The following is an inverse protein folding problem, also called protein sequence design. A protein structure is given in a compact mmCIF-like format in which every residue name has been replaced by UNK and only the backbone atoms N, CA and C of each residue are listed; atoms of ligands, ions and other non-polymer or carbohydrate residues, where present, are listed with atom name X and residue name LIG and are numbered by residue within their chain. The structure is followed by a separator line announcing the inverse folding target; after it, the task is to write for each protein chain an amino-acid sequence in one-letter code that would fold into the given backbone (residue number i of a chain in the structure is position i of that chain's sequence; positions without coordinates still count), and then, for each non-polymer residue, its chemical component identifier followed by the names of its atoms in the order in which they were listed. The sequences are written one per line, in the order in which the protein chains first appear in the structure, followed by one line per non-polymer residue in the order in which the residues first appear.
data_IF_500113078513
#
_entry.id   IF_500113078513
#
_cell.length_a   1.000
_cell.length_b   1.000
_cell.length_c   1.000
_cell.angle_alpha   90.00
_cell.angle_beta   90.00
_cell.angle_gamma   90.00
#
_symmetry.space_group_name_H-M   'P 1'
#
loop_
_entity.id
_entity.type
_entity.pdbx_description
1 polymer ?
#
# COMPACT_ATOMS: atom_id res chain seq x y z
N UNK A 1 -5.85 25.19 5.90
CA UNK A 1 -6.00 23.93 6.37
C UNK A 1 -4.90 23.63 7.42
N UNK A 2 -4.67 22.93 8.08
CA UNK A 2 -3.66 23.07 9.46
C UNK A 2 -2.96 22.03 8.28
N UNK A 3 -1.35 22.18 9.25
CA UNK A 3 -0.54 21.28 8.29
C UNK A 3 -0.71 19.53 9.24
N UNK A 4 -0.67 18.24 8.34
CA UNK A 4 -1.04 17.12 8.75
C UNK A 4 0.27 16.35 8.74
N UNK A 5 0.48 15.27 9.30
CA UNK A 5 1.22 14.08 9.07
C UNK A 5 0.82 13.01 8.39
N UNK A 6 1.61 12.93 7.06
CA UNK A 6 0.63 11.79 6.58
C UNK A 6 1.96 10.52 6.31
N UNK A 7 1.91 9.43 6.44
CA UNK A 7 2.03 8.29 5.77
C UNK A 7 2.00 7.46 5.07
N UNK A 8 3.34 7.42 3.49
CA UNK A 8 2.47 6.35 2.42
C UNK A 8 3.49 5.43 2.41
N UNK A 9 2.90 4.40 2.29
CA UNK A 9 2.36 3.00 1.99
C UNK A 9 3.02 2.57 0.99
N UNK A 10 4.29 1.59 0.77
CA UNK A 10 4.12 1.48 -1.47
C UNK A 10 3.52 -0.19 -1.16
N UNK A 11 3.09 -0.46 -2.27
CA UNK A 11 2.86 -1.73 -2.42
C UNK A 11 4.03 -2.58 -3.16
N UNK A 12 3.68 -4.13 -3.59
CA UNK A 12 4.30 -4.85 -3.75
C UNK A 12 5.90 -4.78 -4.84
N UNK A 13 6.80 -5.31 -4.64
CA UNK A 13 7.93 -5.25 -5.43
C UNK A 13 8.11 -3.70 -5.89
N UNK A 14 7.82 -2.37 -5.32
CA UNK A 14 8.11 -1.31 -5.65
C UNK A 14 9.04 -0.70 -4.62
N UNK A 15 9.49 0.60 -4.54
CA UNK A 15 10.20 1.40 -3.61
C UNK A 15 9.80 2.55 -3.38
N UNK A 16 10.08 3.34 -1.95
CA UNK A 16 9.46 4.41 -1.46
C UNK A 16 9.26 5.80 -2.68
N UNK A 17 10.26 5.36 -3.54
CA UNK A 17 10.29 6.68 -4.55
C UNK A 17 9.35 6.61 -5.63
N UNK A 18 8.10 5.52 -5.41
CA UNK A 18 7.20 5.42 -6.32
C UNK A 18 5.75 6.45 -5.95
N UNK A 19 6.20 6.89 -4.75
CA UNK A 19 5.29 8.10 -3.99
C UNK A 19 5.77 9.38 -3.86
N UNK A 20 7.40 9.68 -5.02
CA UNK A 20 7.57 10.81 -4.41
C UNK A 20 6.89 11.72 -5.35
N UNK A 21 6.26 11.52 -6.52
CA UNK A 21 5.20 12.69 -6.83
C UNK A 21 4.29 13.43 -6.31
N UNK A 22 3.66 12.13 -5.24
CA UNK A 22 2.36 12.17 -4.76
C UNK A 22 2.78 13.18 -2.91
N UNK A 23 4.19 12.58 -2.72
CA UNK A 23 4.41 13.15 -1.71
C UNK A 23 4.88 14.61 -1.82
N UNK A 24 5.42 14.76 -3.27
CA UNK A 24 6.01 16.33 -3.08
C UNK A 24 5.10 17.26 -2.82
N UNK A 25 3.75 17.12 -3.84
CA UNK A 25 2.92 17.85 -3.85
C UNK A 25 2.22 18.13 -2.87
N UNK A 26 2.08 16.98 -2.20
CA UNK A 26 1.54 16.99 -0.54
C UNK A 26 2.16 18.01 0.60
N UNK A 27 3.49 17.71 0.41
CA UNK A 27 4.59 19.17 1.04
C UNK A 27 4.59 20.72 0.63
N UNK A 28 4.45 20.33 -0.86
CA UNK A 28 3.94 22.16 -1.26
C UNK A 28 2.71 22.44 -0.76
N UNK A 29 1.85 21.78 -0.39
CA UNK A 29 0.17 21.73 -0.05
C UNK A 29 0.79 22.22 1.88
N UNK A 30 1.78 21.90 2.24
CA UNK A 30 2.25 22.35 3.63
C UNK A 30 2.07 20.70 4.85
N UNK A 31 1.97 20.00 4.58
CA UNK A 31 1.87 18.44 5.03
C UNK A 31 3.44 17.97 5.42
N UNK A 32 3.53 17.72 6.54
CA UNK A 32 4.61 16.57 6.53
C UNK A 32 4.38 15.21 5.85
N UNK A 33 5.20 14.95 4.74
CA UNK A 33 5.22 13.37 4.48
C UNK A 33 6.30 12.51 4.78
N UNK A 34 5.70 11.22 5.41
CA UNK A 34 6.50 10.53 5.74
C UNK A 34 6.76 9.46 4.71
N UNK A 35 7.68 9.10 4.04
CA UNK A 35 7.46 7.57 3.07
C UNK A 35 8.34 6.13 3.67
N UNK A 36 8.32 5.33 4.49
CA UNK A 36 8.94 4.34 4.98
C UNK A 36 9.39 3.21 3.75
N UNK A 37 10.79 2.91 3.85
CA UNK A 37 11.18 2.15 2.88
C UNK A 37 10.60 0.53 3.27
N UNK A 38 9.76 0.06 2.63
CA UNK A 38 10.24 -1.54 3.47
C UNK A 38 11.21 -2.37 3.13
N UNK A 39 11.89 -3.13 4.21
CA UNK A 39 12.73 -4.30 4.15
C UNK A 39 13.00 -5.03 3.04
N UNK A 40 14.07 -5.30 2.20
CA UNK A 40 14.10 -6.18 1.52
C UNK A 40 13.80 -5.83 0.26
N UNK A 41 13.04 -4.35 -0.23
CA UNK A 41 12.70 -3.86 -1.30
C UNK A 41 12.78 -2.41 -1.51
N UNK A 42 13.19 -1.75 -2.96
CA UNK A 42 13.63 -1.27 -3.48
C UNK A 42 14.88 -0.50 -3.29
N UNK A 43 15.28 0.49 -2.45
CA UNK A 43 16.63 1.18 -1.75
C UNK A 43 17.05 0.06 -1.27
N UNK A 44 16.37 -0.69 -0.07
CA UNK A 44 16.55 -1.43 0.69
C UNK A 44 16.69 -2.76 0.23
N UNK A 45 16.91 -3.25 -0.93
CA UNK A 45 17.05 -4.63 -1.58
C UNK A 45 18.12 -5.19 -1.32
N UNK A 46 19.53 -4.67 -1.20
CA UNK A 46 20.48 -5.08 -0.37
C UNK A 46 20.06 -6.22 1.11
N UNK A 47 19.43 -5.53 1.69
CA UNK A 47 18.87 -6.50 2.92
C UNK A 47 17.69 -7.80 2.88
N UNK A 48 17.71 -8.13 1.44
CA UNK A 48 16.63 -9.45 1.14
C UNK A 48 17.53 -10.49 1.55
N UNK A 49 16.04 -11.29 2.27
CA UNK A 49 16.17 -12.13 2.84
C UNK A 49 14.81 -13.31 3.36
N UNK A 50 14.89 -14.16 2.89
CA UNK A 50 13.72 -15.10 2.56
C UNK A 50 13.12 -15.40 4.02
N UNK A 51 13.41 -14.49 5.10
CA UNK A 51 12.92 -14.51 6.46
C UNK A 51 12.14 -13.12 6.65
N UNK A 52 11.92 -12.17 5.33
CA UNK A 52 11.20 -11.51 6.01
C UNK A 52 10.00 -11.77 5.30
N UNK A 53 9.31 -11.41 5.92
CA UNK A 53 7.90 -11.65 6.61
C UNK A 53 6.80 -10.42 6.60
N UNK A 54 5.54 -10.47 6.55
CA UNK A 54 4.24 -9.05 6.69
C UNK A 54 4.86 -8.42 7.64
N UNK A 55 5.20 -9.05 9.00
CA UNK A 55 5.58 -8.47 10.20
C UNK A 55 6.86 -7.51 10.17
N UNK A 56 7.42 -8.08 9.40
CA UNK A 56 8.60 -7.13 9.28
C UNK A 56 8.42 -5.80 8.36
N UNK A 57 7.80 -5.94 7.40
CA UNK A 57 7.35 -4.85 7.00
C UNK A 57 6.37 -3.75 7.56
N UNK A 58 5.23 -4.33 8.81
CA UNK A 58 4.59 -3.79 9.36
C UNK A 58 5.71 -2.70 10.37
N UNK A 59 6.34 -3.60 10.94
CA UNK A 59 7.99 -3.41 11.52
C UNK A 59 8.36 -2.01 11.38
N UNK A 60 8.78 -2.21 10.23
CA UNK A 60 9.01 -1.00 9.18
C UNK A 60 8.21 0.33 9.53
N UNK A 61 7.47 -0.31 9.23
CA UNK A 61 5.90 1.36 9.14
C UNK A 61 6.00 1.67 10.86
N UNK A 62 5.83 0.64 11.84
CA UNK A 62 5.48 1.28 13.20
C UNK A 62 7.20 1.60 13.64
N UNK A 63 8.35 1.26 13.50
CA UNK A 63 9.26 2.31 13.85
C UNK A 63 9.71 2.74 13.17
N UNK A 64 9.14 3.29 11.90
CA UNK A 64 8.96 4.92 11.60
C UNK A 64 7.94 5.72 12.57
N UNK A 65 6.79 5.26 12.55
CA UNK A 65 5.77 5.84 13.54
C UNK A 65 6.34 6.57 15.26
N UNK A 66 7.22 5.59 15.21
CA UNK A 66 7.48 5.69 17.22
C UNK A 66 9.12 6.60 16.91
N UNK A 67 10.28 6.35 16.29
CA UNK A 67 10.74 7.23 15.80
C UNK A 67 10.85 8.76 15.54
N UNK A 68 9.89 9.03 14.76
CA UNK A 68 9.32 9.89 14.82
C UNK A 68 8.57 10.61 15.37
N UNK A 69 7.64 10.23 16.43
CA UNK A 69 7.31 10.43 17.41
C UNK A 69 5.71 11.10 16.94
N UNK A 70 5.06 9.88 16.06
CA UNK A 70 3.39 10.12 15.73
C UNK A 70 2.85 9.82 16.22
N UNK A 71 1.93 10.65 17.13
CA UNK A 71 0.59 10.70 18.03
C UNK A 71 -0.54 10.91 17.10
N UNK A 72 -0.47 11.55 16.27
CA UNK A 72 -1.50 12.17 15.67
C UNK A 72 -1.20 12.10 13.72
N UNK A 73 -1.57 11.03 13.01
CA UNK A 73 -1.37 10.87 11.93
C UNK A 73 -2.43 10.32 10.80
N UNK A 74 -1.95 10.25 9.23
CA UNK A 74 -2.73 10.21 8.65
C UNK A 74 -2.20 9.07 7.64
N UNK A 75 -3.02 7.65 7.60
CA UNK A 75 -1.90 6.62 7.03
C UNK A 75 -2.97 6.19 5.91
N UNK A 76 -1.78 5.75 4.64
CA UNK A 76 -2.13 5.77 3.30
C UNK A 76 -1.41 4.61 2.64
N UNK A 77 -2.04 3.51 1.90
CA UNK A 77 -1.42 2.67 1.69
C UNK A 77 -2.36 1.96 -0.20
N UNK A 78 -0.99 1.61 -0.61
CA UNK A 78 -1.44 1.48 -2.26
C UNK A 78 -1.06 -0.33 -1.95
N UNK A 79 -1.79 -1.09 -3.05
CA UNK A 79 -1.83 -2.17 -3.49
C UNK A 79 -1.56 -3.33 -1.97
N UNK A 80 -0.22 -3.87 -2.06
CA UNK A 80 -0.06 -4.76 -1.04
C UNK A 80 0.49 -4.00 0.65
N UNK A 81 0.40 -2.73 0.27
CA UNK A 81 0.78 -1.75 1.24
C UNK A 81 -0.88 -1.87 1.77
N UNK A 82 -1.82 -2.14 1.68
CA UNK A 82 -3.12 -2.75 2.02
C UNK A 82 -2.99 -3.34 3.78
N UNK A 83 -2.20 -4.74 3.20
CA UNK A 83 -1.76 -5.59 3.71
C UNK A 83 -0.89 -4.79 5.43
N UNK A 84 -0.29 -4.09 4.85
CA UNK A 84 1.08 -3.11 6.13
C UNK A 84 -0.01 -2.40 6.79
N UNK A 85 -0.76 -1.37 6.23
CA UNK A 85 -1.14 -0.44 6.89
C UNK A 85 -2.35 -1.20 7.54
N UNK A 86 -2.90 -2.33 7.25
CA UNK A 86 -4.31 -2.36 7.82
C UNK A 86 -3.26 -3.47 9.19
N UNK A 87 -2.32 -3.74 9.13
CA UNK A 87 -1.43 -4.21 10.44
C UNK A 87 -0.95 -3.01 11.18
N UNK A 88 -0.29 -2.08 10.81
CA UNK A 88 -0.47 -0.80 11.47
C UNK A 88 -1.17 -0.28 12.13
N UNK A 89 -1.93 -0.01 11.73
CA UNK A 89 -3.92 0.42 12.17
C UNK A 89 -4.47 -0.32 13.03
N UNK A 90 -4.32 -1.59 12.85
CA UNK A 90 -4.78 -2.46 14.29
C UNK A 90 -3.58 -2.06 15.70
N UNK A 91 -2.23 -1.85 15.17
CA UNK A 91 -1.27 -1.30 16.30
C UNK A 91 -1.68 0.24 17.26
N UNK A 92 -2.11 0.96 16.27
CA UNK A 92 -1.80 2.27 16.14
C UNK A 92 -3.15 2.75 16.22
N UNK A 93 -4.47 2.17 16.84
CA UNK A 93 -5.68 2.58 16.22
C UNK A 93 -6.00 3.84 16.45
N UNK A 94 -5.63 4.54 18.13
CA UNK A 94 -6.27 5.72 18.60
C UNK A 94 -5.29 6.90 18.24
N UNK A 95 -4.14 6.67 17.02
CA UNK A 95 -3.16 7.92 16.63
C UNK A 95 -3.82 8.26 15.28
N UNK A 96 -4.65 7.19 14.48
CA UNK A 96 -4.94 7.07 13.46
C UNK A 96 -5.48 8.33 12.85
N UNK A 97 -5.50 9.20 12.48
CA UNK A 97 -7.01 9.94 12.23
C UNK A 97 -7.97 9.74 11.24
N UNK A 98 -6.79 9.50 9.76
CA UNK A 98 -7.56 8.91 8.59
C UNK A 98 -6.69 7.55 8.15
N UNK A 99 -7.80 6.50 7.81
CA UNK A 99 -6.73 5.41 7.23
C UNK A 99 -7.53 5.15 5.45
N UNK A 100 -6.33 5.23 4.55
CA UNK A 100 -6.87 5.29 2.89
C UNK A 100 -6.47 4.32 2.25
N UNK A 101 -7.04 3.52 1.61
CA UNK A 101 -6.34 1.97 0.62
C UNK A 101 -6.66 3.31 -0.54
N UNK A 102 -5.55 2.72 -1.48
CA UNK A 102 -5.65 3.08 -2.75
C UNK A 102 -5.27 1.49 -3.59
N UNK A 103 -6.28 1.36 -4.56
CA UNK A 103 -6.31 0.11 -5.13
C UNK A 103 -5.73 -1.17 -4.40
N UNK A 104 -6.18 -1.02 -3.17
CA UNK A 104 -4.90 -1.94 -2.39
C UNK A 104 -5.89 -3.08 -1.21
N UNK A 105 -5.54 -4.07 -1.33
CA UNK A 105 -5.73 -5.24 0.13
C UNK A 105 -6.53 -4.44 1.26
N UNK A 106 -7.53 -5.32 1.47
CA UNK A 106 -8.29 -4.81 2.99
C UNK A 106 -8.20 -6.30 3.51
N UNK A 107 -7.59 -6.80 4.26
CA UNK A 107 -7.52 -8.47 4.80
C UNK A 107 -8.33 -8.44 5.74
N UNK A 108 -8.88 -9.60 6.50
CA UNK A 108 -9.60 -9.79 7.67
C UNK A 108 -8.42 -10.53 8.19
N UNK A 109 -8.28 -10.58 9.88
CA UNK A 109 -8.00 -11.53 10.00
C UNK A 109 -7.40 -13.13 9.91
N UNK A 110 -6.30 -13.44 10.24
CA UNK A 110 -6.22 -14.89 9.39
C UNK A 110 -5.73 -14.71 7.76
N UNK A 111 -5.87 -14.25 7.11
CA UNK A 111 -6.03 -13.83 5.77
C UNK A 111 -4.50 -12.90 5.36
N UNK A 112 -3.95 -13.84 4.35
CA UNK A 112 -2.54 -13.38 3.22
C UNK A 112 -2.98 -12.99 2.34
N UNK A 113 -1.73 -12.25 1.95
CA UNK A 113 -1.79 -11.48 0.00
C UNK A 113 -2.44 -12.66 -0.67
N UNK A 114 -1.65 -13.70 -0.60
CA UNK A 114 -1.62 -14.80 -1.56
C UNK A 114 -3.24 -15.51 -1.47
N UNK A 115 -3.64 -15.37 -0.28
CA UNK A 115 -5.16 -15.75 -0.17
C UNK A 115 -6.01 -14.66 -0.83
N UNK A 116 -6.42 -13.86 -1.07
CA UNK A 116 -6.60 -12.14 -1.06
C UNK A 116 -6.43 -12.56 -2.99
N UNK A 117 -5.43 -12.79 -3.47
CA UNK A 117 -5.15 -12.84 -4.87
C UNK A 117 -5.93 -14.14 -6.23
N UNK A 118 -6.48 -15.13 -4.68
CA UNK A 118 -6.88 -16.17 -4.79
C UNK A 118 -7.07 -17.23 -5.76
N UNK A 119 -7.46 -18.21 -6.16
CA UNK A 119 -6.24 -19.56 -6.24
C UNK A 119 -5.36 -19.62 -7.57
N UNK A 120 -6.18 -18.66 -8.54
CA UNK A 120 -5.74 -19.04 -10.07
C UNK A 120 -3.77 -18.33 -10.09
N UNK A 121 -4.34 -16.84 -9.70
CA UNK A 121 -2.82 -15.53 -9.32
C UNK A 121 -2.24 -16.14 -8.18
N UNK A 122 -2.63 -17.19 -6.60
CA UNK A 122 -1.70 -17.80 -5.97
C UNK A 122 -0.92 -19.04 -6.22
N UNK A 123 -1.46 -20.00 -7.12
CA UNK A 123 -0.44 -20.68 -7.60
C UNK A 123 0.63 -20.29 -8.76
N UNK A 124 0.37 -19.20 -9.92
CA UNK A 124 1.22 -18.85 -10.54
C UNK A 124 2.57 -17.55 -9.66
N UNK A 125 1.71 -16.74 -8.67
CA UNK A 125 2.88 -16.63 -7.42
C UNK A 125 3.98 -17.89 -6.97
N UNK A 126 3.28 -18.64 -6.26
CA UNK A 126 3.78 -19.91 -6.13
C UNK A 126 4.66 -20.58 -7.21
N UNK A 127 4.13 -20.90 -8.27
CA UNK A 127 5.51 -21.60 -9.13
C UNK A 127 6.52 -20.27 -9.61
N UNK A 128 6.52 -19.25 -9.66
CA UNK A 128 7.29 -17.81 -9.69
C UNK A 128 8.52 -18.10 -8.71
N UNK A 129 7.67 -18.19 -7.51
CA UNK A 129 8.15 -18.34 -6.12
C UNK A 129 9.52 -19.54 -6.38
N UNK A 130 8.77 -20.99 -6.55
CA UNK A 130 9.49 -22.19 -6.64
C UNK A 130 10.71 -21.92 -7.70
N UNK A 131 10.67 -21.01 -9.08
CA UNK A 131 11.90 -20.76 -9.76
C UNK A 131 12.90 -20.03 -9.00
N UNK A 132 12.41 -19.13 -8.24
CA UNK A 132 13.62 -18.54 -6.98
C UNK A 132 13.97 -19.05 -6.06
N UNK A 133 13.95 -20.44 -5.62
CA UNK A 133 14.16 -21.48 -4.71
C UNK A 133 13.42 -20.82 -3.34
N UNK A 134 12.22 -20.51 -3.68
CA UNK A 134 10.91 -20.41 -2.58
C UNK A 134 11.10 -19.39 -2.27
N UNK A 135 11.42 -18.22 -2.18
CA UNK A 135 12.09 -17.28 -1.52
C UNK A 135 11.63 -16.48 -1.71
N UNK A 136 11.82 -15.76 -2.99
CA UNK A 136 11.04 -14.09 -3.85
C UNK A 136 10.55 -14.73 -5.07
N UNK A 137 9.22 -13.73 -4.94
CA UNK A 137 8.16 -13.15 -6.34
C UNK A 137 8.49 -12.44 -7.47
N UNK A 138 9.13 -12.87 -8.45
CA UNK A 138 9.66 -11.84 -9.28
C UNK A 138 8.40 -10.35 -9.53
N UNK A 139 9.17 -8.98 -9.82
CA UNK A 139 7.95 -8.43 -10.18
C UNK A 139 7.70 -8.95 -11.62
N UNK A 140 6.29 -8.82 -11.95
CA UNK A 140 5.58 -8.81 -12.85
C UNK A 140 5.65 -7.78 -13.88
N UNK A 141 5.75 -8.43 -15.38
CA UNK A 141 6.10 -7.36 -16.44
C UNK A 141 4.27 -6.67 -16.52
N UNK A 142 4.76 -5.10 -16.26
CA UNK A 142 4.43 -3.98 -16.11
C UNK A 142 4.22 -3.52 -17.36
N UNK A 143 3.13 -2.80 -18.04
CA UNK A 143 3.68 -2.01 -19.45
C UNK A 143 3.23 -0.47 -18.41
N UNK A 144 3.99 0.26 -18.54
CA UNK A 144 4.15 2.10 -17.86
C UNK A 144 3.40 2.52 -18.91
N UNK A 145 2.52 2.27 -20.10
CA UNK A 145 2.14 2.94 -21.03
C UNK A 145 1.58 4.33 -20.67
N UNK A 146 0.60 4.25 -19.56
CA UNK A 146 -0.12 4.65 -19.07
C UNK A 146 0.52 6.04 -17.83
N UNK A 147 1.75 5.27 -17.35
CA UNK A 147 2.97 6.41 -16.23
C UNK A 147 3.57 7.75 -17.27
N UNK A 148 3.22 8.57 -16.92
CA UNK A 148 3.43 9.82 -17.98
C UNK A 148 5.18 9.50 -18.05
N UNK A 149 5.73 10.06 -19.12
CA UNK A 149 7.05 9.81 -19.64
C UNK A 149 8.43 9.94 -18.44
N UNK A 150 8.27 11.49 -17.90
CA UNK A 150 9.07 11.90 -16.84
C UNK A 150 9.38 11.04 -15.52
N UNK A 151 7.89 10.01 -15.42
CA UNK A 151 7.53 9.30 -14.59
C UNK A 151 7.69 7.97 -14.06
N UNK A 152 8.52 7.67 -15.65
CA UNK A 152 8.72 5.78 -15.36
C UNK A 152 9.95 5.43 -14.87
N UNK A 153 10.87 6.39 -14.99
CA UNK A 153 11.99 6.22 -13.62
C UNK A 153 11.35 5.40 -12.24
N UNK A 154 10.64 6.08 -12.19
CA UNK A 154 10.49 4.88 -10.91
C UNK A 154 9.43 3.64 -11.03
N UNK A 155 9.34 3.46 -11.80
CA UNK A 155 8.47 2.07 -12.01
C UNK A 155 9.79 1.05 -12.31
N UNK A 156 11.19 1.59 -12.36
CA UNK A 156 12.86 0.70 -12.63
C UNK A 156 13.23 0.11 -11.34
N UNK A 157 12.69 1.05 -10.13
CA UNK A 157 13.60 0.34 -9.14
C UNK A 157 12.67 -0.87 -8.13
N UNK A 158 12.16 -1.67 -8.91
CA UNK A 158 11.66 -2.75 -8.46
C UNK A 158 12.36 -3.86 -8.34
N UNK A 159 12.11 -4.75 -7.17
CA UNK A 159 13.15 -6.04 -6.63
C UNK A 159 11.98 -6.58 -6.50
N UNK A 160 12.71 -8.18 -6.66
CA UNK A 160 11.51 -9.08 -6.10
C UNK A 160 11.16 -9.15 -4.63
N UNK A 161 9.93 -9.32 -4.53
CA UNK A 161 9.07 -9.55 -3.31
C UNK A 161 9.49 -10.68 -2.41
N UNK A 162 9.74 -10.58 -1.11
CA UNK A 162 9.96 -11.56 -0.28
C UNK A 162 8.47 -12.42 -0.01
N UNK A 163 8.43 -13.63 -0.32
CA UNK A 163 7.61 -14.43 -0.43
C UNK A 163 6.82 -15.01 0.29
N UNK A 164 7.99 -14.97 1.45
CA UNK A 164 7.16 -14.93 3.14
C UNK A 164 6.37 -13.49 3.41
N UNK A 165 6.50 -12.26 2.60
CA UNK A 165 5.08 -11.08 2.98
C UNK A 165 3.82 -11.59 2.37
N UNK A 166 4.04 -12.66 1.03
CA UNK A 166 2.88 -12.69 0.45
C UNK A 166 1.73 -13.82 1.18
N UNK A 167 2.91 -15.25 2.15
CA UNK A 167 2.18 -16.04 2.49
C UNK A 167 1.58 -16.05 3.93
N UNK A 168 2.19 -15.05 4.55
CA UNK A 168 2.10 -14.96 6.28
C UNK A 168 0.26 -14.30 6.10
N UNK A 169 -0.14 -15.18 6.84
CA UNK A 169 -1.58 -14.51 7.54
C UNK A 169 -1.52 -13.43 8.32
N UNK A 170 -2.22 -12.16 8.44
CA UNK A 170 -2.09 -10.94 9.16
C UNK A 170 -2.79 -11.55 10.31
N UNK A 171 -2.35 -11.28 11.22
CA UNK A 171 -3.22 -10.91 12.73
C UNK A 171 -3.54 -9.65 13.09
N UNK A 172 -4.97 -9.54 13.91
CA UNK A 172 -5.61 -8.92 13.72
C UNK A 172 -6.23 -8.58 15.43
N UNK A 173 -6.88 -8.16 16.10
CA UNK A 173 -7.27 -7.54 17.03
C UNK A 173 -8.77 -7.13 16.86
N UNK A 174 -8.98 -6.34 15.77
CA UNK A 174 -9.74 -5.80 15.12
C UNK A 174 -10.05 -4.53 15.46
N UNK A 175 -8.68 -3.83 16.15
CA UNK A 175 -9.20 -2.38 16.43
C UNK A 175 -9.36 -1.19 15.72
N UNK A 176 -7.96 -1.68 14.02
CA UNK A 176 -8.16 -1.10 12.80
C UNK A 176 -9.47 -0.15 12.61
N UNK A 177 -10.69 -1.07 12.82
CA UNK A 177 -12.17 -0.94 12.71
C UNK A 177 -12.76 0.19 13.63
N UNK A 178 -11.82 0.17 14.50
CA UNK A 178 -12.43 1.59 15.30
C UNK A 178 -11.89 3.13 14.59
N UNK A 179 -11.13 3.28 13.68
CA UNK A 179 -10.67 4.55 12.92
C UNK A 179 -12.22 5.05 11.99
N UNK A 180 -12.38 5.86 12.76
CA UNK A 180 -14.03 6.29 11.79
C UNK A 180 -13.78 6.81 10.07
N UNK A 181 -12.53 7.41 10.17
CA UNK A 181 -12.34 8.41 8.89
C UNK A 181 -11.70 7.16 8.04
N UNK A 182 -12.63 6.00 7.13
CA UNK A 182 -11.91 5.44 6.43
C UNK A 182 -12.22 5.85 4.75
N UNK A 183 -11.11 5.62 3.79
CA UNK A 183 -11.73 5.71 2.62
C UNK A 183 -10.76 4.69 1.81
N UNK A 184 -11.56 4.35 0.67
CA UNK A 184 -11.02 3.34 -0.77
C UNK A 184 -11.20 4.07 -2.02
N UNK A 185 -10.07 4.51 -2.59
CA UNK A 185 -9.73 4.76 -3.85
C UNK A 185 -9.74 3.68 -4.94
N UNK A 186 -10.58 3.46 -5.57
CA UNK A 186 -10.51 2.11 -6.52
C UNK A 186 -10.18 2.49 -8.00
N UNK A 187 -9.03 2.31 -8.24
CA UNK A 187 -8.75 2.11 -9.99
C UNK A 187 -9.72 1.42 -11.01
N UNK A 188 -10.12 2.15 -12.46
CA UNK A 188 -11.61 1.31 -12.75
C UNK A 188 -10.79 1.08 -14.14
N UNK A 189 -9.95 1.66 -14.85
CA UNK A 189 -9.21 0.99 -15.83
C UNK A 189 -8.21 0.06 -15.77
N UNK A 190 -8.82 -1.15 -17.10
CA UNK A 190 -8.11 -2.63 -16.68
C UNK A 190 -7.99 -3.25 -14.71
N UNK A 191 -9.37 -3.06 -14.77
CA UNK A 191 -9.21 -3.30 -12.75
C UNK A 191 -9.26 -4.50 -12.79
N UNK A 192 -8.16 -5.21 -12.09
CA UNK A 192 -8.31 -6.59 -11.32
C UNK A 192 -9.35 -6.74 -10.65
N UNK A 193 -10.00 -8.08 -10.97
CA UNK A 193 -11.53 -8.78 -9.88
C UNK A 193 -11.27 -8.43 -8.66
N UNK A 194 -9.94 -8.53 -8.32
CA UNK A 194 -9.63 -8.72 -6.55
C UNK A 194 -9.87 -6.89 -5.95
N UNK A 195 -9.74 -6.00 -6.71
CA UNK A 195 -9.80 -5.13 -6.01
C UNK A 195 -11.06 -4.03 -6.38
N UNK A 196 -11.67 -4.76 -7.45
CA UNK A 196 -13.37 -4.03 -7.65
C UNK A 196 -14.31 -5.15 -7.40
N UNK A 197 -13.22 -6.67 -6.76
CA UNK A 197 -14.31 -6.84 -5.49
C UNK A 197 -14.42 -6.69 -4.16
N UNK A 198 -13.52 -6.01 -3.56
CA UNK A 198 -13.06 -5.37 -2.77
C UNK A 198 -13.88 -3.90 -2.21
N UNK A 199 -13.82 -3.23 -3.46
CA UNK A 199 -14.75 -1.96 -3.81
C UNK A 199 -15.59 -2.17 -3.72
N UNK A 200 -16.40 -3.20 -4.17
CA UNK A 200 -17.96 -3.75 -4.46
C UNK A 200 -18.29 -3.75 -2.72
N UNK A 201 -17.58 -4.23 -2.23
CA UNK A 201 -17.91 -4.66 -0.42
C UNK A 201 -17.74 -3.47 0.50
N UNK A 202 -16.73 -2.94 0.04
CA UNK A 202 -16.69 -1.27 0.84
C UNK A 202 -17.85 -0.35 0.53
N UNK A 203 -18.18 0.10 -0.99
CA UNK A 203 -18.87 0.92 -1.54
C UNK A 203 -20.77 0.95 -0.97
N UNK A 204 -20.74 -0.69 -0.84
CA UNK A 204 -21.79 -0.81 0.42
C UNK A 204 -21.93 -0.99 1.65
N UNK A 205 -20.89 -0.40 2.23
CA UNK A 205 -20.75 -0.35 3.38
C UNK A 205 -20.65 1.56 4.43
N UNK A 206 -21.78 1.88 4.56
CA UNK A 206 -21.74 2.97 4.91
C UNK A 206 -20.87 3.57 6.32
N UNK A 207 -20.22 2.98 6.64
CA UNK A 207 -18.58 3.48 7.58
C UNK A 207 -17.70 3.77 6.22
N UNK A 208 -17.48 3.51 5.42
CA UNK A 208 -16.40 3.89 4.65
C UNK A 208 -16.90 5.04 3.75
N UNK A 209 -16.00 5.93 3.77
CA UNK A 209 -15.71 6.80 1.94
C UNK A 209 -15.26 6.23 1.16
N UNK A 210 -15.91 5.51 -0.39
CA UNK A 210 -15.21 4.82 -1.48
C UNK A 210 -15.43 5.97 -2.41
N UNK A 211 -14.57 5.55 -3.48
CA UNK A 211 -14.52 6.37 -4.83
C UNK A 211 -14.23 5.56 -5.97
N UNK A 212 -14.28 5.99 -7.49
CA UNK A 212 -13.26 5.43 -8.43
C UNK A 212 -12.41 6.54 -9.08
N UNK A 213 -11.61 6.43 -9.59
CA UNK A 213 -10.85 7.26 -10.70
C UNK A 213 -9.97 6.72 -11.93
N UNK A 214 -10.47 7.38 -12.85
CA UNK A 214 -9.93 6.88 -14.39
C UNK A 214 -8.45 6.28 -14.39
N UNK A 215 -7.73 5.28 -13.26
CA UNK A 215 -6.66 5.00 -13.53
C UNK A 215 -6.31 3.88 -13.99
N UNK A 216 -5.17 3.09 -13.56
CA UNK A 216 -4.91 1.92 -14.09
C UNK A 216 -4.30 1.80 -12.72
N UNK A 217 -4.03 0.46 -12.08
CA UNK A 217 -3.36 0.17 -11.01
C UNK A 217 -1.98 0.98 -10.13
N UNK A 218 -1.18 1.64 -11.06
CA UNK A 218 -0.52 2.94 -10.62
C UNK A 218 -1.09 4.21 -10.33
N UNK A 219 -2.10 4.49 -9.89
CA UNK A 219 -2.49 5.49 -9.63
C UNK A 219 -1.76 6.98 -9.38
N UNK A 220 -1.13 6.47 -8.10
CA UNK A 220 0.37 7.52 -7.56
C UNK A 220 1.10 8.16 -8.83
N UNK A 221 1.55 7.00 -9.72
CA UNK A 221 2.11 7.88 -10.75
C UNK A 221 1.44 8.05 -11.96
N UNK A 222 0.16 7.39 -12.11
CA UNK A 222 -0.44 7.97 -13.29
C UNK A 222 -1.34 9.29 -13.12
N UNK A 223 -1.75 9.39 -12.37
CA UNK A 223 -2.25 10.64 -12.17
C UNK A 223 -1.56 11.18 -10.70
N UNK A 224 -0.66 11.76 -10.64
CA UNK A 224 0.15 12.42 -8.90
C UNK A 224 -0.53 13.26 -8.23
N UNK A 225 -1.19 14.57 -9.26
CA UNK A 225 -2.22 15.54 -8.69
C UNK A 225 -3.30 15.38 -8.31
N UNK A 226 -4.20 14.20 -8.81
CA UNK A 226 -5.28 14.00 -8.52
C UNK A 226 -5.28 12.85 -7.16
N UNK A 227 -4.36 11.70 -7.15
CA UNK A 227 -4.59 11.14 -6.03
C UNK A 227 -4.04 12.19 -4.69
N UNK A 228 -2.90 13.43 -5.02
CA UNK A 228 -2.27 13.97 -3.82
C UNK A 228 -3.60 14.86 -2.98
N UNK A 229 -4.43 15.67 -4.17
CA UNK A 229 -5.72 16.17 -4.04
C UNK A 229 -6.70 15.35 -3.39
N UNK A 230 -6.91 14.11 -3.44
CA UNK A 230 -8.06 13.01 -3.04
C UNK A 230 -7.48 13.22 -1.33
N UNK A 231 -5.98 13.05 -0.91
CA UNK A 231 -5.51 12.41 0.23
C UNK A 231 -6.02 13.83 0.56
N UNK A 232 -5.21 15.39 0.53
CA UNK A 232 -5.84 16.28 0.70
C UNK A 232 -6.80 16.59 1.55
N UNK A 233 -7.83 16.69 0.69
CA UNK A 233 -9.18 17.07 0.69
C UNK A 233 -10.33 16.07 1.78
N UNK A 234 -9.42 14.49 1.57
CA UNK A 234 -10.50 13.87 2.87
C UNK A 234 -9.63 14.09 4.13
N UNK A 235 -8.20 14.69 4.27
CA UNK A 235 -7.76 14.45 5.72
C UNK A 235 -7.92 15.87 6.38
N UNK A 236 -8.68 16.79 5.25
CA UNK A 236 -9.23 17.97 5.64
C UNK A 236 -9.49 18.66 6.65
#
# INVERSE_FOLDING_TARGET
MTSRKIVLVQGAWGSSASWTPVADILRGMGHQVFVPSLTGLGERSHLFSGAINLDTHIGDVCGLIEAEGLEEFDLVGHSYGGMVITGVADRFANGIRTLTYLDAFLPENGQSALHLLGPEVAMANLAMAGELGGVAVPPPARHATRVPEHLRHYMTSRSPQPFATMIQKIKLSGDYRKIAKRLYVSANIEQSKIFSGIYAKVSADPSWASMEVPSGHMLQLEMPEQVARIIHDFIG
#
